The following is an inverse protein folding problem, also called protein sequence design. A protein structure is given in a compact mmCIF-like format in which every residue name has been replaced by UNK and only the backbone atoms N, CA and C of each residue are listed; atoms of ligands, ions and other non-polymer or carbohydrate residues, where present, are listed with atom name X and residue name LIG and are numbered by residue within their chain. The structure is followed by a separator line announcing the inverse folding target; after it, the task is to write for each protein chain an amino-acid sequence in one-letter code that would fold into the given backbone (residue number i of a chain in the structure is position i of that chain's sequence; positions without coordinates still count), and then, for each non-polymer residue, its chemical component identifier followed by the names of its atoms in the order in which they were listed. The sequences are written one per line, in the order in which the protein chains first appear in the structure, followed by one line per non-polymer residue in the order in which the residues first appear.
data_IF_663777620982
#
_entry.id   IF_663777620982
#
_cell.length_a   1.000
_cell.length_b   1.000
_cell.length_c   1.000
_cell.angle_alpha   90.00
_cell.angle_beta   90.00
_cell.angle_gamma   90.00
#
_symmetry.space_group_name_H-M   'P 1'
#
loop_
_entity.id
_entity.type
_entity.pdbx_description
1 polymer ?
#
# COMPACT_ATOMS: atom_id res chain seq x y z
N UNK A 1 73.90 30.97 52.56
CA UNK A 1 73.68 30.76 54.04
C UNK A 1 72.80 30.27 54.58
N UNK A 2 73.09 29.01 55.27
CA UNK A 2 72.29 28.43 56.32
C UNK A 2 70.59 28.39 55.72
N UNK A 3 70.41 26.99 56.41
CA UNK A 3 70.73 26.03 57.39
C UNK A 3 69.23 25.21 57.49
N UNK A 4 69.16 23.88 57.82
CA UNK A 4 68.85 22.70 57.78
C UNK A 4 67.07 23.02 58.42
N UNK A 5 66.54 21.53 57.96
CA UNK A 5 66.87 19.95 58.34
C UNK A 5 65.60 20.15 59.75
N UNK A 6 64.64 19.47 59.68
CA UNK A 6 64.45 18.15 60.67
C UNK A 6 63.26 17.83 60.81
N UNK A 7 63.03 16.64 59.79
CA UNK A 7 62.29 15.17 60.58
C UNK A 7 61.38 14.86 61.89
N UNK A 8 60.70 14.30 61.85
CA UNK A 8 59.86 13.19 61.98
C UNK A 8 58.37 13.56 62.32
N UNK A 9 57.64 12.22 61.49
CA UNK A 9 57.59 11.13 61.67
C UNK A 9 56.61 10.50 62.70
N UNK A 10 55.59 10.04 61.98
CA UNK A 10 54.80 9.07 63.01
C UNK A 10 53.21 8.46 62.21
N UNK A 11 53.36 7.40 62.18
CA UNK A 11 52.38 6.40 61.84
C UNK A 11 51.37 6.68 62.49
N UNK A 12 49.96 5.85 61.73
CA UNK A 12 48.99 5.41 62.28
C UNK A 12 47.96 4.86 60.80
N UNK A 13 48.19 4.45 60.28
CA UNK A 13 47.14 3.14 60.34
C UNK A 13 45.24 3.39 60.41
N UNK A 14 45.21 2.58 59.46
CA UNK A 14 43.93 2.30 58.39
C UNK A 14 42.68 3.19 58.96
N UNK A 15 42.08 2.95 57.63
CA UNK A 15 40.79 2.30 57.28
C UNK A 15 40.46 2.77 55.70
N UNK A 16 40.39 1.11 55.37
CA UNK A 16 40.04 0.65 53.85
C UNK A 16 38.65 1.17 54.24
N UNK A 17 37.83 1.70 52.82
CA UNK A 17 36.72 1.89 52.87
C UNK A 17 36.72 1.63 51.27
N UNK A 18 36.32 0.14 50.97
CA UNK A 18 36.19 0.37 49.41
C UNK A 18 34.92 1.27 49.33
N UNK A 19 34.58 1.97 48.77
CA UNK A 19 33.61 2.74 47.81
C UNK A 19 33.58 2.24 46.43
N UNK A 20 33.24 1.30 45.85
CA UNK A 20 33.20 0.92 44.33
C UNK A 20 31.87 1.67 44.11
N UNK A 21 32.69 2.28 42.39
CA UNK A 21 31.55 2.92 42.16
C UNK A 21 30.67 1.90 40.90
N UNK A 22 29.59 1.66 41.99
CA UNK A 22 28.02 0.98 41.31
C UNK A 22 27.80 2.14 40.03
N UNK A 23 28.80 1.07 38.63
CA UNK A 23 28.18 1.31 37.59
C UNK A 23 27.01 1.28 37.54
N UNK A 24 26.10 2.20 37.57
CA UNK A 24 24.39 1.77 37.54
C UNK A 24 24.50 1.54 35.62
N UNK A 25 24.54 0.94 34.70
CA UNK A 25 24.11 0.27 33.19
C UNK A 25 22.93 0.78 33.09
N UNK A 26 21.91 1.77 32.84
CA UNK A 26 20.88 1.98 32.39
C UNK A 26 20.89 1.54 30.94
N UNK A 27 20.83 -0.09 31.18
CA UNK A 27 20.11 -0.07 29.71
C UNK A 27 18.57 -0.06 29.48
N UNK A 28 18.77 1.36 28.57
CA UNK A 28 17.61 1.68 28.17
C UNK A 28 17.51 0.94 26.66
N UNK A 29 15.89 0.14 27.41
CA UNK A 29 15.41 -0.90 26.08
C UNK A 29 14.97 0.40 25.08
N UNK A 30 15.67 0.77 24.25
CA UNK A 30 15.06 1.29 22.95
C UNK A 30 14.07 0.05 22.24
N UNK A 31 12.81 0.04 22.81
CA UNK A 31 11.95 -0.32 22.50
C UNK A 31 11.33 0.39 20.73
N UNK A 32 12.64 0.14 19.80
CA UNK A 32 12.11 -0.17 18.47
C UNK A 32 10.98 -0.69 17.95
N UNK A 33 9.92 0.00 18.30
CA UNK A 33 9.01 -0.53 17.50
C UNK A 33 9.03 -0.82 15.82
N UNK A 34 9.83 -1.81 15.39
CA UNK A 34 9.61 -1.67 14.11
C UNK A 34 7.91 -2.04 13.63
N UNK A 35 7.88 -0.88 12.79
CA UNK A 35 6.57 -0.98 12.08
C UNK A 35 5.83 -2.32 11.52
N UNK A 36 5.25 -2.95 12.39
CA UNK A 36 4.63 -4.08 11.84
C UNK A 36 3.92 -4.25 10.32
N UNK A 37 5.60 -4.94 9.25
CA UNK A 37 5.73 -5.06 8.00
C UNK A 37 4.25 -5.96 7.34
N UNK A 38 3.40 -5.32 6.93
CA UNK A 38 2.25 -5.72 5.95
C UNK A 38 2.39 -6.79 5.15
N UNK A 39 1.99 -7.81 5.13
CA UNK A 39 2.42 -8.59 3.76
C UNK A 39 1.83 -8.41 2.55
N UNK A 40 2.36 -8.45 1.90
CA UNK A 40 2.04 -7.44 0.66
C UNK A 40 1.24 -8.92 -0.50
N UNK A 41 0.26 -8.59 -0.58
CA UNK A 41 -0.65 -8.93 -1.73
C UNK A 41 -0.23 -9.39 -3.01
N UNK A 42 -0.76 -10.24 -3.94
CA UNK A 42 -0.29 -10.43 -5.00
C UNK A 42 -1.71 -10.44 -5.90
N UNK A 43 -1.93 -9.06 -6.83
CA UNK A 43 -3.05 -9.49 -7.86
C UNK A 43 -3.04 -9.98 -8.84
N UNK A 44 -4.00 -11.02 -9.23
CA UNK A 44 -4.38 -11.89 -10.24
C UNK A 44 -5.59 -10.92 -10.79
N UNK A 45 -5.41 -10.23 -11.60
CA UNK A 45 -6.97 -9.11 -12.32
C UNK A 45 -6.61 -9.65 -13.79
N UNK A 46 -7.60 -10.03 -13.71
CA UNK A 46 -8.40 -10.23 -15.66
C UNK A 46 -9.43 -9.04 -15.81
N UNK A 47 -9.37 -8.44 -16.75
CA UNK A 47 -10.27 -7.14 -17.37
C UNK A 47 -11.03 -7.78 -18.53
N UNK A 48 -12.12 -7.96 -18.93
CA UNK A 48 -12.69 -8.56 -20.20
C UNK A 48 -13.62 -7.77 -20.53
N UNK A 49 -13.29 -7.00 -21.56
CA UNK A 49 -14.49 -6.48 -22.90
C UNK A 49 -15.36 -7.03 -23.16
N UNK A 50 -16.61 -7.08 -23.41
CA UNK A 50 -17.70 -8.06 -24.02
C UNK A 50 -17.86 -7.03 -25.37
N UNK A 51 -18.61 -8.33 -26.22
CA UNK A 51 -18.33 -8.05 -27.93
C UNK A 51 -19.43 -6.35 -27.96
N UNK A 52 -20.32 -6.02 -27.29
CA UNK A 52 -21.18 -4.92 -27.07
C UNK A 52 -20.63 -4.20 -26.13
N UNK A 53 -19.38 -3.85 -25.64
CA UNK A 53 -19.17 -3.01 -24.97
C UNK A 53 -18.88 -1.67 -25.27
N UNK A 54 -19.55 -0.47 -24.80
CA UNK A 54 -19.46 0.97 -24.77
C UNK A 54 -19.90 1.22 -26.25
N UNK A 55 -21.47 1.10 -27.08
CA UNK A 55 -21.83 1.13 -27.74
C UNK A 55 -21.98 2.90 -28.07
N UNK A 56 -21.76 3.03 -29.60
CA UNK A 56 -22.16 4.55 -30.29
C UNK A 56 -23.54 4.76 -30.67
N UNK A 57 -23.91 5.55 -30.69
CA UNK A 57 -26.13 5.90 -31.56
C UNK A 57 -26.17 5.16 -31.74
N UNK A 58 -25.59 4.15 -32.86
CA UNK A 58 -25.92 3.60 -33.49
C UNK A 58 -25.83 1.82 -32.91
N UNK A 59 -25.71 1.50 -31.97
CA UNK A 59 -25.46 0.61 -31.25
C UNK A 59 -24.01 -0.10 -31.36
N UNK A 60 -23.35 0.39 -32.26
CA UNK A 60 -22.09 -0.71 -32.25
C UNK A 60 -20.95 -0.89 -31.45
N UNK A 61 -20.27 -1.82 -31.33
CA UNK A 61 -19.45 -1.84 -30.08
C UNK A 61 -18.26 -0.37 -30.21
N UNK A 62 -17.44 -0.25 -29.42
CA UNK A 62 -16.35 0.69 -29.19
C UNK A 62 -15.66 0.76 -28.59
N UNK A 63 -13.96 0.41 -28.80
CA UNK A 63 -12.78 0.62 -27.64
C UNK A 63 -13.41 1.25 -26.71
N UNK A 64 -12.98 1.13 -25.08
CA UNK A 64 -13.17 1.01 -24.31
C UNK A 64 -12.04 1.86 -23.08
N UNK A 65 -11.46 2.71 -23.19
CA UNK A 65 -10.66 3.31 -21.77
C UNK A 65 -10.90 2.73 -20.55
N UNK A 66 -9.42 1.83 -19.96
CA UNK A 66 -9.58 1.40 -18.50
C UNK A 66 -8.22 2.05 -17.74
N UNK A 67 -8.73 2.40 -16.81
CA UNK A 67 -7.62 2.71 -15.61
C UNK A 67 -7.98 1.84 -14.33
N UNK A 68 -6.57 1.56 -14.16
CA UNK A 68 -6.67 0.23 -12.87
C UNK A 68 -5.95 1.10 -11.75
N UNK A 69 -6.34 1.50 -10.63
CA UNK A 69 -5.24 2.28 -9.72
C UNK A 69 -5.51 1.54 -8.40
N UNK A 70 -4.34 1.23 -7.53
CA UNK A 70 -3.59 0.60 -6.77
C UNK A 70 -4.16 2.18 -5.43
N UNK A 71 -5.05 1.58 -4.46
CA UNK A 71 -5.20 2.76 -3.87
C UNK A 71 -5.12 2.69 -2.55
N UNK A 72 -4.33 3.55 -1.54
CA UNK A 72 -3.97 3.59 0.00
C UNK A 72 -5.32 3.78 0.80
N UNK A 73 -6.07 4.68 0.59
CA UNK A 73 -7.63 4.68 0.55
C UNK A 73 -8.52 4.80 -0.45
N UNK A 74 -9.61 4.36 -0.30
CA UNK A 74 -10.77 4.75 -1.80
C UNK A 74 -11.38 6.18 -1.61
N UNK A 75 -11.26 6.63 -0.32
CA UNK A 75 -12.28 8.04 -0.44
C UNK A 75 -12.15 9.20 -1.58
N UNK A 76 -11.16 9.57 -1.58
CA UNK A 76 -10.86 10.46 -2.58
C UNK A 76 -11.28 10.42 -3.86
N UNK A 77 -10.77 8.74 -4.33
CA UNK A 77 -10.80 8.05 -5.21
C UNK A 77 -13.14 8.02 -5.89
N UNK A 78 -13.36 7.80 -4.92
CA UNK A 78 -15.22 7.24 -4.74
C UNK A 78 -15.70 8.47 -4.46
N UNK A 79 -15.35 9.71 -4.32
CA UNK A 79 -16.24 11.19 -3.98
C UNK A 79 -15.61 12.13 -5.39
N UNK A 80 -14.62 11.23 -6.58
CA UNK A 80 -14.71 12.48 -7.37
C UNK A 80 -15.10 12.30 -8.64
N UNK A 81 -15.19 13.38 -9.83
CA UNK A 81 -16.25 12.77 -10.40
C UNK A 81 -15.31 12.33 -11.81
N UNK A 82 -15.95 12.23 -12.87
CA UNK A 82 -14.86 11.51 -14.03
C UNK A 82 -14.13 12.11 -14.87
N UNK A 83 -14.29 13.44 -14.68
CA UNK A 83 -13.23 14.29 -15.72
C UNK A 83 -11.96 15.28 -14.48
N UNK A 84 -12.29 14.91 -13.09
CA UNK A 84 -11.32 15.08 -12.50
C UNK A 84 -10.03 13.94 -12.70
N UNK A 85 -10.67 12.93 -12.14
CA UNK A 85 -10.06 11.51 -12.28
C UNK A 85 -9.37 11.43 -13.69
N UNK A 86 -10.24 11.82 -14.73
CA UNK A 86 -9.50 11.45 -16.41
C UNK A 86 -8.46 12.45 -16.28
N UNK A 87 -8.43 13.76 -15.85
CA UNK A 87 -7.34 15.06 -16.21
C UNK A 87 -6.54 15.00 -15.49
N UNK A 88 -6.76 15.12 -13.64
CA UNK A 88 -6.04 15.21 -12.77
C UNK A 88 -5.98 14.10 -11.65
N UNK A 89 -5.72 12.79 -12.15
CA UNK A 89 -6.07 12.08 -10.99
C UNK A 89 -4.86 12.09 -9.99
N UNK A 90 -3.74 12.44 -10.70
CA UNK A 90 -2.22 12.36 -9.96
C UNK A 90 -1.97 13.71 -8.73
N UNK A 91 -2.71 14.55 -9.29
CA UNK A 91 -3.00 15.28 -8.29
C UNK A 91 -4.25 15.33 -7.04
N UNK A 92 -5.06 14.90 -7.60
CA UNK A 92 -6.51 14.58 -6.79
C UNK A 92 -6.36 13.55 -5.84
N UNK A 93 -5.66 12.31 -6.25
CA UNK A 93 -5.34 11.26 -5.40
C UNK A 93 -4.30 11.27 -4.40
N UNK A 94 -2.89 12.09 -4.94
CA UNK A 94 -1.99 12.61 -4.48
C UNK A 94 -1.29 11.26 -3.49
N UNK A 95 -1.77 11.08 -2.48
CA UNK A 95 -1.59 10.56 -1.29
C UNK A 95 -1.96 9.35 -1.28
N UNK A 96 -2.57 8.88 -1.46
CA UNK A 96 -3.41 7.75 -1.66
C UNK A 96 -3.38 6.57 -3.50
N UNK A 97 -3.00 7.40 -4.36
CA UNK A 97 -2.51 6.53 -5.40
C UNK A 97 -0.74 6.18 -5.13
N UNK A 98 -0.68 4.98 -4.79
CA UNK A 98 0.10 3.61 -5.23
C UNK A 98 0.92 3.61 -6.49
N UNK A 99 -0.27 3.11 -7.08
CA UNK A 99 0.02 2.48 -8.53
C UNK A 99 -1.21 2.67 -9.55
N UNK A 100 -0.99 2.96 -11.22
CA UNK A 100 -1.56 3.13 -12.12
C UNK A 100 -1.13 2.47 -12.95
N UNK A 101 -2.48 1.49 -14.01
CA UNK A 101 -1.67 1.07 -15.02
C UNK A 101 -3.23 2.09 -15.86
N UNK A 102 -2.99 1.78 -17.89
CA UNK A 102 -3.93 2.47 -18.41
C UNK A 102 -3.59 1.66 -19.54
N UNK A 103 -5.17 1.27 -20.26
CA UNK A 103 -4.94 0.16 -21.54
C UNK A 103 -6.59 0.89 -22.25
N UNK A 104 -6.81 0.49 -23.44
CA UNK A 104 -7.36 0.08 -24.16
C UNK A 104 -8.23 -1.09 -24.40
N UNK A 105 -9.46 -1.20 -24.04
CA UNK A 105 -9.81 -2.87 -24.95
C UNK A 105 -10.96 -2.47 -25.79
N UNK A 106 -10.10 -3.31 -27.23
CA UNK A 106 -11.49 -3.73 -27.70
C UNK A 106 -12.71 -4.42 -27.29
N UNK A 107 -13.97 -4.36 -28.46
CA UNK A 107 -14.77 -5.39 -27.89
C UNK A 107 -14.32 -6.88 -27.99
N UNK A 108 -15.03 -7.29 -27.34
CA UNK A 108 -14.13 -9.39 -26.85
C UNK A 108 -13.14 -9.12 -26.39
N UNK A 109 -11.87 -8.18 -26.28
CA UNK A 109 -11.02 -8.25 -26.00
C UNK A 109 -10.41 -8.31 -24.69
N UNK A 110 -9.85 -9.12 -23.80
CA UNK A 110 -9.40 -8.94 -22.56
C UNK A 110 -7.57 -8.72 -21.96
N UNK A 111 -7.34 -8.53 -20.65
CA UNK A 111 -6.36 -8.13 -20.29
C UNK A 111 -6.08 -8.90 -18.93
N UNK A 112 -4.79 -9.35 -18.82
CA UNK A 112 -4.89 -9.76 -17.65
C UNK A 112 -3.45 -9.09 -16.87
N UNK A 113 -3.62 -8.99 -15.69
CA UNK A 113 -2.47 -7.74 -14.64
C UNK A 113 -2.15 -8.88 -13.66
N UNK A 114 -0.96 -9.77 -13.53
CA UNK A 114 -0.23 -10.57 -12.08
C UNK A 114 1.01 -9.48 -12.05
N UNK A 115 0.82 -8.83 -10.38
CA UNK A 115 1.92 -8.33 -9.55
C UNK A 115 1.81 -8.63 -7.98
N UNK A 116 2.54 -8.05 -7.60
CA UNK A 116 2.49 -7.69 -6.20
C UNK A 116 2.09 -6.35 -5.87
N UNK A 117 1.12 -6.56 -5.30
CA UNK A 117 0.71 -5.41 -4.49
C UNK A 117 1.63 -4.73 -3.85
N UNK A 118 1.45 -3.08 -3.51
CA UNK A 118 2.06 -1.99 -2.42
C UNK A 118 1.80 -2.63 -1.36
N UNK A 119 2.27 -2.87 -0.19
CA UNK A 119 2.26 -3.22 1.31
C UNK A 119 1.04 -2.13 1.83
N UNK A 120 0.77 -1.28 1.51
CA UNK A 120 -0.22 -0.48 2.04
C UNK A 120 -1.64 -0.01 0.73
N UNK A 121 -1.64 -1.17 -0.05
CA UNK A 121 -2.80 -0.89 -1.01
C UNK A 121 -3.92 -1.92 0.05
N UNK A 122 -5.11 -0.91 0.08
CA UNK A 122 -6.32 -1.22 0.65
C UNK A 122 -7.67 -1.45 -0.24
N UNK A 123 -7.16 -0.73 -1.68
CA UNK A 123 -8.70 -0.66 -2.70
C UNK A 123 -7.75 -1.07 -3.71
N UNK A 124 -8.57 -1.18 -4.89
CA UNK A 124 -8.45 -0.98 -6.17
C UNK A 124 -9.52 -0.88 -6.97
N UNK A 125 -9.40 0.55 -7.35
CA UNK A 125 -9.98 1.56 -8.41
C UNK A 125 -10.07 0.97 -9.87
N UNK A 126 -11.11 1.32 -10.67
CA UNK A 126 -11.42 1.11 -11.96
C UNK A 126 -12.22 2.39 -12.05
N UNK A 127 -11.91 2.83 -13.31
CA UNK A 127 -12.43 3.89 -14.19
C UNK A 127 -12.11 3.60 -15.44
N UNK A 128 -13.58 3.65 -15.99
CA UNK A 128 -14.03 3.20 -16.78
C UNK A 128 -14.46 4.36 -18.15
N UNK A 129 -14.01 4.76 -19.22
CA UNK A 129 -13.66 5.50 -20.51
C UNK A 129 -15.57 5.16 -20.85
N UNK A 130 -16.55 4.88 -20.91
CA UNK A 130 -17.73 4.96 -21.18
C UNK A 130 -18.26 5.92 -22.35
N UNK A 131 -18.97 6.03 -23.48
CA UNK A 131 -18.96 7.38 -24.36
C UNK A 131 -20.31 7.91 -23.39
N UNK A 132 -21.05 7.09 -22.96
CA UNK A 132 -22.63 7.96 -22.08
C UNK A 132 -21.96 7.16 -20.74
N UNK A 133 -21.63 8.14 -19.99
CA UNK A 133 -20.79 8.57 -18.53
C UNK A 133 -22.53 8.59 -17.70
N UNK A 134 -23.14 9.50 -18.09
CA UNK A 134 -24.39 9.15 -17.10
C UNK A 134 -25.30 8.42 -17.10
N UNK A 135 -25.62 7.02 -17.99
CA UNK A 135 -25.88 6.18 -17.93
C UNK A 135 -25.60 4.87 -17.54
N UNK A 136 -23.66 5.04 -17.17
CA UNK A 136 -22.42 4.22 -17.23
C UNK A 136 -22.23 3.92 -15.70
N UNK A 137 -22.34 2.61 -15.47
CA UNK A 137 -20.83 2.60 -14.41
C UNK A 137 -19.31 2.70 -14.03
N UNK A 138 -18.94 3.91 -14.71
CA UNK A 138 -17.78 4.07 -15.27
C UNK A 138 -16.68 4.08 -14.06
N UNK A 139 -17.26 3.98 -12.80
CA UNK A 139 -16.47 3.69 -11.49
C UNK A 139 -16.58 3.21 -10.71
N UNK A 140 -15.69 1.86 -10.36
CA UNK A 140 -16.07 0.72 -9.78
C UNK A 140 -14.81 0.81 -8.77
N UNK A 141 -15.47 0.07 -7.46
CA UNK A 141 -14.06 -0.06 -6.23
C UNK A 141 -14.34 -1.37 -5.86
N UNK A 142 -12.64 -2.22 -5.46
CA UNK A 142 -12.31 -3.51 -4.84
C UNK A 142 -12.01 -2.77 -3.74
N UNK A 143 -13.13 -3.26 -2.23
CA UNK A 143 -12.18 -3.19 -1.06
C UNK A 143 -11.08 -4.35 -0.80
N UNK A 144 -10.33 -4.10 -0.53
CA UNK A 144 -9.54 -5.27 -0.26
C UNK A 144 -9.49 -5.91 1.24
N UNK A 145 -9.50 -7.37 1.83
CA UNK A 145 -9.80 -7.73 2.78
C UNK A 145 -8.65 -7.20 3.41
N UNK A 146 -8.93 -6.96 4.74
CA UNK A 146 -7.43 -6.43 5.86
C UNK A 146 -6.35 -7.14 5.75
N UNK A 147 -5.00 -6.65 5.82
CA UNK A 147 -3.91 -7.41 5.81
C UNK A 147 -3.48 -8.18 7.19
N UNK A 148 -3.53 -9.31 7.00
CA UNK A 148 -2.99 -9.67 8.54
C UNK A 148 -1.87 -8.81 8.95
N UNK A 149 -1.62 -8.62 10.35
CA UNK A 149 -0.24 -8.35 10.87
C UNK A 149 0.83 -9.68 10.09
N UNK A 150 2.05 -9.32 9.90
CA UNK A 150 3.16 -10.32 9.42
C UNK A 150 3.52 -10.96 10.67
N UNK A 151 3.17 -12.00 10.95
CA UNK A 151 3.72 -12.84 12.08
C UNK A 151 4.67 -13.45 11.80
N UNK A 152 6.32 -14.15 12.48
CA UNK A 152 6.94 -14.39 11.86
C UNK A 152 7.10 -15.65 10.94
N UNK A 153 6.10 -16.40 11.32
CA UNK A 153 5.91 -17.59 10.60
C UNK A 153 4.81 -17.53 9.50
N UNK A 154 4.68 -16.28 9.38
CA UNK A 154 3.85 -16.36 7.94
C UNK A 154 5.20 -15.93 6.85
N UNK A 155 6.68 -15.54 7.18
CA UNK A 155 7.16 -15.48 6.10
C UNK A 155 8.03 -17.02 5.37
N UNK A 156 7.19 -18.14 5.85
CA UNK A 156 7.17 -18.95 5.03
C UNK A 156 5.89 -19.42 4.52
N UNK A 157 4.97 -18.59 4.59
CA UNK A 157 3.83 -19.26 3.35
C UNK A 157 3.66 -18.24 2.41
N UNK A 158 2.96 -18.56 1.47
CA UNK A 158 3.24 -18.29 0.23
C UNK A 158 1.93 -16.85 0.32
N UNK A 159 2.35 -15.52 -0.53
CA UNK A 159 1.81 -14.64 -0.46
C UNK A 159 0.65 -14.77 -0.52
N UNK A 160 -0.31 -14.15 0.13
CA UNK A 160 -2.10 -14.11 -0.48
C UNK A 160 -2.34 -13.63 -1.50
N UNK A 161 -3.48 -14.54 -2.42
CA UNK A 161 -3.78 -14.24 -4.01
C UNK A 161 -5.06 -13.56 -3.88
N UNK A 162 -4.96 -12.07 -4.55
CA UNK A 162 -6.73 -11.60 -4.83
C UNK A 162 -6.40 -12.24 -6.06
N UNK A 163 -7.84 -12.32 -6.94
CA UNK A 163 -8.06 -13.03 -7.95
C UNK A 163 -9.35 -12.22 -8.20
N UNK A 164 -9.36 -11.13 -9.38
CA UNK A 164 -10.26 -10.75 -9.33
C UNK A 164 -10.69 -10.51 -10.98
N UNK A 165 -12.22 -10.78 -11.36
CA UNK A 165 -12.80 -10.73 -12.65
C UNK A 165 -13.35 -9.53 -12.71
N UNK A 166 -13.27 -8.37 -14.08
CA UNK A 166 -13.87 -7.37 -14.27
C UNK A 166 -14.28 -7.41 -15.52
N UNK A 167 -15.56 -7.48 -15.65
CA UNK A 167 -16.41 -7.39 -16.98
C UNK A 167 -17.02 -6.42 -17.73
N UNK A 168 -16.66 -5.99 -18.64
CA UNK A 168 -17.09 -4.69 -19.10
C UNK A 168 -18.20 -4.86 -20.15
N UNK A 169 -19.55 -4.57 -19.82
CA UNK A 169 -20.12 -4.18 -20.79
C UNK A 169 -21.23 -3.42 -21.40
N UNK A 170 -22.23 -3.37 -21.78
CA UNK A 170 -22.31 -1.82 -22.73
C UNK A 170 -22.10 -1.02 -21.81
N UNK A 171 -22.76 -0.44 -20.73
CA UNK A 171 -22.64 0.54 -20.14
C UNK A 171 -22.25 0.29 -18.56
N UNK A 172 -21.69 -1.11 -18.43
CA UNK A 172 -21.91 -1.66 -16.75
C UNK A 172 -20.49 -2.33 -16.57
N UNK A 173 -19.79 -1.94 -15.45
CA UNK A 173 -18.34 -2.46 -14.77
C UNK A 173 -18.72 -3.13 -13.71
N UNK A 174 -18.65 -4.19 -14.12
CA UNK A 174 -18.96 -5.66 -12.99
C UNK A 174 -17.72 -6.15 -12.09
N UNK A 175 -17.33 -5.99 -11.13
CA UNK A 175 -16.48 -6.54 -10.60
C UNK A 175 -16.98 -8.33 -9.84
N UNK A 176 -16.21 -9.20 -10.19
CA UNK A 176 -16.55 -10.70 -9.06
C UNK A 176 -15.41 -11.20 -9.02
N UNK A 177 -14.95 -11.98 -7.84
CA UNK A 177 -14.01 -13.10 -7.59
C UNK A 177 -14.64 -14.16 -7.76
N UNK A 178 -13.71 -14.78 -8.72
CA UNK A 178 -13.51 -16.01 -9.37
C UNK A 178 -12.96 -16.91 -8.05
N UNK A 179 -14.08 -18.27 -7.92
CA UNK A 179 -13.71 -19.15 -6.47
C UNK A 179 -12.78 -19.70 -6.84
#
# INVERSE_FOLDING_TARGET
MNRKAFLTGNRTARSMLLLGPIAVLVLSSACSSVPAQREQMKLDLAVTARDTVNPDDKGRPSPVLVRVYELKTASAFENADYYSLENADKTLLTQDLLARDEFILRPGESREIERKLNADTQAIGFLVGYRELGKATWRSVYKLPPAPEAAWYRMAMPARKVKLQVSLDQQTTTISKPD
#
